data_IF_681161261267
#
_entry.id   IF_681161261267
#
_cell.length_a   1.000
_cell.length_b   1.000
_cell.length_c   1.000
_cell.angle_alpha   90.00
_cell.angle_beta   90.00
_cell.angle_gamma   90.00
#
_symmetry.space_group_name_H-M   'P 1'
#
loop_
_entity.id
_entity.type
_entity.pdbx_description
1 polymer ?
#
# COMPACT_ATOMS: atom_id res chain seq x y z
N UNK A 1 52.99 16.49 -22.89
CA UNK A 1 51.84 16.08 -23.32
C UNK A 1 51.80 14.59 -22.77
N UNK A 2 50.62 15.09 -21.68
CA UNK A 2 49.95 14.09 -20.71
C UNK A 2 49.54 12.83 -21.61
N UNK A 3 50.32 11.68 -21.08
CA UNK A 3 49.50 10.01 -21.56
C UNK A 3 48.60 9.97 -20.95
N UNK A 4 47.07 10.47 -21.94
CA UNK A 4 45.80 10.07 -21.35
C UNK A 4 45.04 8.86 -22.15
N UNK A 5 46.35 8.30 -22.68
CA UNK A 5 45.88 6.55 -23.26
C UNK A 5 44.99 5.61 -22.22
N UNK A 6 45.98 5.65 -21.22
CA UNK A 6 45.71 4.97 -20.31
C UNK A 6 44.15 5.17 -19.45
N UNK A 7 43.75 6.12 -19.38
CA UNK A 7 42.20 6.55 -19.10
C UNK A 7 41.26 6.87 -19.83
N UNK A 8 41.46 6.59 -21.30
CA UNK A 8 40.48 6.44 -22.15
C UNK A 8 40.07 5.08 -22.61
N UNK A 9 40.94 4.09 -22.39
CA UNK A 9 40.77 2.61 -22.53
C UNK A 9 40.29 2.27 -21.40
N UNK A 10 40.05 2.89 -20.23
CA UNK A 10 39.30 2.28 -19.03
C UNK A 10 38.00 2.67 -19.26
N UNK A 11 38.11 4.38 -19.33
CA UNK A 11 36.77 4.46 -19.68
C UNK A 11 35.60 3.78 -20.96
N UNK A 12 36.24 3.47 -21.78
CA UNK A 12 35.41 2.82 -22.74
C UNK A 12 34.98 1.18 -22.44
N UNK A 13 35.76 0.39 -21.52
CA UNK A 13 36.23 -1.09 -21.13
C UNK A 13 34.85 -0.50 -20.20
N UNK A 14 34.72 0.35 -18.93
CA UNK A 14 34.02 0.61 -18.02
C UNK A 14 32.47 0.76 -18.56
N UNK A 15 32.62 1.46 -19.81
CA UNK A 15 31.28 1.28 -20.96
C UNK A 15 30.93 0.13 -21.42
N UNK A 16 31.88 -0.48 -21.62
CA UNK A 16 30.91 -1.76 -22.71
C UNK A 16 30.45 -2.68 -21.31
N UNK A 17 31.22 -2.70 -20.35
CA UNK A 17 31.25 -3.70 -18.95
C UNK A 17 29.49 -3.08 -18.42
N UNK A 18 29.28 -2.01 -18.53
CA UNK A 18 27.78 -1.40 -18.40
C UNK A 18 26.68 -1.82 -19.00
N UNK A 19 27.08 -1.90 -20.54
CA UNK A 19 26.16 -1.85 -21.50
C UNK A 19 26.46 -3.60 -21.84
N UNK A 20 27.44 -4.21 -21.62
CA UNK A 20 26.96 -5.73 -21.46
C UNK A 20 25.69 -5.90 -20.05
N UNK A 21 26.29 -5.62 -19.09
CA UNK A 21 25.39 -5.72 -17.97
C UNK A 21 23.62 -5.27 -18.29
N UNK A 22 23.41 -4.51 -19.12
CA UNK A 22 22.10 -3.69 -19.23
C UNK A 22 21.85 -5.02 -20.28
N UNK A 23 22.57 -4.97 -21.50
CA UNK A 23 21.82 -6.10 -22.33
C UNK A 23 21.54 -7.19 -21.60
N UNK A 24 22.66 -8.43 -20.99
CA UNK A 24 22.67 -9.20 -20.33
C UNK A 24 21.51 -9.45 -19.26
N UNK A 25 21.27 -8.26 -18.41
CA UNK A 25 19.84 -8.02 -17.69
C UNK A 25 18.68 -7.73 -18.06
N UNK A 26 18.48 -7.12 -19.91
CA UNK A 26 17.62 -7.26 -20.69
C UNK A 26 17.22 -8.55 -21.59
N UNK A 27 18.00 -9.22 -21.80
CA UNK A 27 18.27 -10.42 -21.97
C UNK A 27 17.86 -11.69 -21.36
N UNK A 28 17.57 -11.60 -20.09
CA UNK A 28 17.12 -13.13 -19.49
C UNK A 28 15.76 -12.97 -19.89
N UNK A 29 14.88 -14.03 -20.31
CA UNK A 29 14.02 -14.10 -20.11
C UNK A 29 12.88 -13.61 -19.40
N UNK A 30 12.11 -12.63 -19.68
CA UNK A 30 11.04 -12.65 -18.02
C UNK A 30 10.86 -13.93 -17.93
N UNK A 31 10.11 -14.11 -16.21
CA UNK A 31 9.59 -15.21 -15.69
C UNK A 31 7.74 -15.64 -16.57
N UNK A 32 7.30 -15.05 -17.13
CA UNK A 32 6.39 -14.80 -17.78
C UNK A 32 6.64 -15.83 -19.04
N UNK A 33 8.04 -15.99 -19.52
CA UNK A 33 8.21 -16.74 -20.80
C UNK A 33 8.54 -17.74 -19.92
N UNK A 34 8.97 -18.42 -19.30
CA UNK A 34 9.26 -19.61 -18.86
C UNK A 34 8.06 -19.94 -18.25
N UNK A 35 7.59 -21.16 -19.00
CA UNK A 35 6.38 -21.67 -18.78
C UNK A 35 5.87 -22.01 -17.08
N UNK A 36 4.71 -21.74 -16.77
CA UNK A 36 4.55 -22.14 -15.42
C UNK A 36 4.31 -23.66 -14.86
N UNK A 37 5.32 -23.85 -14.14
CA UNK A 37 5.43 -25.21 -13.58
C UNK A 37 3.73 -25.50 -13.57
N UNK A 38 3.18 -26.59 -13.41
CA UNK A 38 2.03 -27.45 -13.00
C UNK A 38 1.23 -27.02 -11.63
N UNK A 39 2.73 -27.50 -11.31
CA UNK A 39 2.65 -26.91 -8.70
C UNK A 39 2.89 -25.87 -8.88
N UNK A 40 3.18 -24.82 -9.24
CA UNK A 40 2.92 -23.05 -9.19
C UNK A 40 1.86 -22.84 -9.49
N UNK A 41 1.27 -23.26 -10.34
CA UNK A 41 -0.05 -22.74 -10.78
C UNK A 41 -1.21 -23.09 -9.68
N UNK A 42 -1.16 -24.64 -9.28
CA UNK A 42 -2.15 -25.79 -8.67
C UNK A 42 -2.20 -24.45 -6.89
N UNK A 43 -0.60 -23.99 -6.69
CA UNK A 43 -0.48 -23.65 -5.72
C UNK A 43 -1.08 -21.94 -5.18
N UNK A 44 -1.15 -21.60 -6.73
CA UNK A 44 -1.71 -20.24 -6.88
C UNK A 44 -2.76 -20.31 -6.84
N UNK A 45 -3.55 -21.67 -7.24
CA UNK A 45 -5.16 -21.95 -7.13
C UNK A 45 -5.52 -21.83 -6.14
N UNK A 46 -4.75 -23.38 -5.32
CA UNK A 46 -5.33 -22.95 -3.77
C UNK A 46 -5.27 -21.77 -3.22
N UNK A 47 -4.05 -20.91 -2.92
CA UNK A 47 -4.15 -19.43 -2.27
C UNK A 47 -4.97 -18.92 -2.71
N UNK A 48 -5.46 -18.92 -4.19
CA UNK A 48 -7.23 -17.89 -4.20
C UNK A 48 -8.23 -18.39 -3.64
N UNK A 49 -8.21 -19.87 -4.00
CA UNK A 49 -9.89 -20.20 -3.04
C UNK A 49 -9.79 -20.05 -1.76
N UNK A 50 -8.50 -20.31 -0.58
CA UNK A 50 -8.39 -19.70 0.47
C UNK A 50 -8.79 -18.38 0.33
N UNK A 51 -8.29 -17.71 0.06
CA UNK A 51 -8.77 -15.91 -0.32
C UNK A 51 -10.12 -15.76 0.20
N UNK A 52 -10.44 -16.24 -1.17
CA UNK A 52 -12.28 -16.35 -1.22
C UNK A 52 -13.12 -16.94 -0.18
N UNK A 53 -12.12 -17.57 0.48
CA UNK A 53 -12.90 -18.15 1.79
C UNK A 53 -12.59 -17.70 2.99
N UNK A 54 -11.86 -16.41 2.64
CA UNK A 54 -11.17 -15.49 4.45
C UNK A 54 -10.52 -16.34 4.90
N UNK A 55 -10.12 -17.72 4.70
CA UNK A 55 -8.60 -18.12 5.14
C UNK A 55 -7.40 -17.88 4.98
N UNK A 56 -7.24 -16.15 5.37
CA UNK A 56 -6.03 -15.61 4.57
C UNK A 56 -4.81 -16.30 4.95
N UNK A 57 -4.40 -16.90 6.65
CA UNK A 57 -3.07 -17.56 6.79
C UNK A 57 -2.71 -18.80 5.92
N UNK A 58 -3.54 -19.46 5.38
CA UNK A 58 -3.71 -20.25 4.01
C UNK A 58 -3.78 -19.75 2.66
N UNK A 59 -4.26 -18.96 2.33
CA UNK A 59 -3.72 -18.42 1.33
C UNK A 59 -2.13 -17.91 1.21
N UNK A 60 -2.11 -16.89 1.96
CA UNK A 60 -0.29 -16.46 2.06
C UNK A 60 0.63 -17.87 2.06
N UNK A 61 0.19 -19.01 2.74
CA UNK A 61 1.41 -19.78 2.77
C UNK A 61 1.12 -20.31 1.51
N UNK A 62 0.28 -20.62 0.65
CA UNK A 62 0.35 -21.28 -0.47
C UNK A 62 0.56 -20.26 -1.80
N UNK A 63 0.25 -18.79 -1.28
CA UNK A 63 1.37 -17.94 -2.59
C UNK A 63 2.98 -17.69 -2.00
N UNK A 64 2.89 -17.91 -0.56
CA UNK A 64 5.02 -17.76 -0.18
C UNK A 64 5.01 -19.31 -1.07
N UNK A 65 4.48 -19.78 -0.79
CA UNK A 65 5.13 -21.56 -1.48
C UNK A 65 5.79 -21.57 -2.81
N UNK A 66 4.82 -21.19 -3.53
CA UNK A 66 4.82 -20.54 -4.72
C UNK A 66 5.95 -19.68 -5.45
N UNK A 67 6.00 -18.32 -4.54
CA UNK A 67 6.91 -17.85 -4.78
C UNK A 67 8.24 -17.86 -4.10
N UNK A 68 8.62 -19.30 -3.59
CA UNK A 68 9.70 -19.84 -3.18
C UNK A 68 10.32 -20.48 -5.01
N UNK A 69 9.40 -20.84 -5.76
CA UNK A 69 9.58 -20.91 -6.98
C UNK A 69 9.81 -19.77 -8.21
N UNK A 70 9.20 -18.73 -7.79
CA UNK A 70 8.66 -17.17 -8.43
C UNK A 70 9.17 -15.87 -7.60
N UNK A 71 10.04 -16.10 -6.92
CA UNK A 71 10.11 -14.69 -6.07
C UNK A 71 10.13 -13.00 -6.66
N UNK A 72 9.75 -13.51 -8.10
CA UNK A 72 9.75 -11.81 -8.82
C UNK A 72 8.63 -12.62 -9.47
N UNK A 73 7.58 -13.13 -9.42
CA UNK A 73 5.90 -13.24 -9.20
C UNK A 73 5.19 -11.93 -9.06
N UNK A 74 4.92 -10.58 -10.21
CA UNK A 74 4.24 -9.45 -9.53
C UNK A 74 3.07 -9.91 -8.83
N UNK A 75 2.80 -11.06 -9.91
CA UNK A 75 0.54 -11.17 -9.90
C UNK A 75 1.01 -11.74 -8.07
N UNK A 76 1.70 -12.66 -7.82
CA UNK A 76 1.79 -13.09 -6.42
C UNK A 76 1.94 -12.38 -5.50
N UNK A 77 3.01 -11.33 -5.83
CA UNK A 77 2.48 -10.47 -5.03
C UNK A 77 1.55 -9.45 -4.68
N UNK A 78 0.66 -9.25 -5.66
CA UNK A 78 -0.66 -8.16 -5.80
C UNK A 78 -1.69 -9.46 -5.18
N UNK A 79 -1.56 -10.80 -5.40
CA UNK A 79 -2.76 -11.61 -4.57
C UNK A 79 -2.43 -11.32 -3.36
N UNK A 80 -1.01 -11.36 -2.47
CA UNK A 80 -0.48 -11.44 -1.24
C UNK A 80 -0.87 -10.08 -0.59
N UNK A 81 -0.62 -8.99 -1.29
CA UNK A 81 -1.32 -7.52 -0.78
C UNK A 81 -2.32 -7.18 -0.67
N UNK A 82 -3.32 -8.04 -1.35
CA UNK A 82 -4.78 -7.93 -1.26
C UNK A 82 -5.12 -9.03 -0.31
N UNK A 83 -4.92 -10.01 0.00
CA UNK A 83 -5.18 -11.08 0.77
C UNK A 83 -4.43 -9.94 2.28
N UNK A 84 -3.07 -9.63 2.61
CA UNK A 84 -3.00 -8.61 3.53
C UNK A 84 -4.03 -7.82 3.81
N UNK A 85 -4.40 -6.69 3.01
CA UNK A 85 -5.28 -5.93 2.78
C UNK A 85 -7.16 -6.21 3.39
N UNK A 86 -7.31 -7.33 3.07
CA UNK A 86 -8.41 -7.75 3.74
C UNK A 86 -8.59 -8.16 4.88
N UNK A 87 -7.06 -8.72 5.68
CA UNK A 87 -6.91 -9.52 6.76
C UNK A 87 -6.96 -8.05 7.70
N UNK A 88 -6.60 -7.04 7.30
CA UNK A 88 -6.21 -5.73 7.90
C UNK A 88 -8.00 -4.98 8.03
N UNK A 89 -8.53 -5.52 7.14
CA UNK A 89 -9.78 -4.58 7.01
C UNK A 89 -10.66 -5.90 7.98
N UNK A 90 -10.84 -6.87 8.31
CA UNK A 90 -11.33 -7.54 9.10
C UNK A 90 -11.10 -7.66 10.89
N UNK A 91 -9.76 -7.46 10.88
CA UNK A 91 -8.50 -7.00 11.91
C UNK A 91 -9.64 -6.06 12.56
N UNK A 92 -10.00 -4.59 12.15
CA UNK A 92 -10.44 -3.39 12.22
C UNK A 92 -11.61 -3.78 12.53
N UNK A 93 -12.35 -5.17 12.49
CA UNK A 93 -13.86 -5.16 12.64
C UNK A 93 -14.91 -4.64 12.02
N UNK A 94 -16.19 -4.52 12.49
CA UNK A 94 -17.20 -4.91 11.19
C UNK A 94 -17.89 -3.32 10.78
N UNK A 95 -16.72 -2.38 12.42
CA UNK A 95 -17.17 -0.89 11.75
C UNK A 95 -16.45 -0.16 11.57
N UNK A 96 -16.20 1.05 10.56
CA UNK A 96 -15.24 1.47 9.92
C UNK A 96 -15.45 2.56 9.55
N UNK A 97 -15.08 4.13 10.21
CA UNK A 97 -13.69 3.46 11.21
C UNK A 97 -14.78 2.62 12.42
N UNK A 98 -13.04 2.33 13.17
CA UNK A 98 -13.69 1.43 14.55
C UNK A 98 -13.78 2.67 15.30
N UNK A 99 -13.67 3.99 15.35
CA UNK A 99 -13.96 4.96 16.39
C UNK A 99 -14.03 6.42 15.73
N UNK A 100 -14.84 7.21 15.27
CA UNK A 100 -15.21 8.25 14.74
C UNK A 100 -15.33 9.94 15.85
N UNK A 101 -14.42 10.74 16.22
CA UNK A 101 -15.22 12.25 17.19
C UNK A 101 -14.67 13.14 16.42
N UNK A 102 -15.17 14.39 16.49
CA UNK A 102 -15.00 15.51 16.35
C UNK A 102 -14.10 16.51 17.73
N UNK A 103 -13.34 16.88 17.40
CA UNK A 103 -12.45 17.80 18.07
C UNK A 103 -12.33 19.18 18.07
N UNK A 104 -12.70 19.19 17.52
CA UNK A 104 -12.92 20.88 16.60
C UNK A 104 -12.54 22.15 17.47
N UNK A 105 -13.25 21.78 19.08
CA UNK A 105 -13.52 22.78 20.04
C UNK A 105 -12.69 22.50 21.19
N UNK A 106 -12.13 21.22 21.19
CA UNK A 106 -11.39 21.03 22.25
C UNK A 106 -10.02 21.56 22.70
N UNK A 107 -9.99 21.62 23.80
CA UNK A 107 -8.23 21.99 24.72
C UNK A 107 -7.43 20.69 24.45
N UNK A 108 -6.15 20.91 23.93
CA UNK A 108 -5.23 20.04 23.85
C UNK A 108 -5.31 18.28 24.70
N UNK A 109 -5.62 19.06 25.96
CA UNK A 109 -5.81 18.02 27.24
C UNK A 109 -6.98 17.19 27.24
N UNK A 110 -8.37 17.82 27.02
CA UNK A 110 -9.43 17.18 26.48
C UNK A 110 -9.55 16.51 25.07
N UNK A 111 -8.75 16.59 24.20
CA UNK A 111 -9.19 16.26 23.13
C UNK A 111 -7.63 14.66 23.09
N UNK A 112 -6.91 15.00 24.13
CA UNK A 112 -5.52 13.39 24.65
C UNK A 112 -6.55 13.03 25.26
N UNK A 113 -7.16 13.26 26.27
CA UNK A 113 -8.01 12.11 26.97
C UNK A 113 -9.09 11.24 26.16
N UNK A 114 -9.60 12.02 25.06
CA UNK A 114 -10.68 11.28 23.94
C UNK A 114 -9.87 10.49 23.14
N UNK A 115 -8.60 10.76 22.65
CA UNK A 115 -7.19 9.79 22.19
C UNK A 115 -7.27 8.60 22.87
N UNK A 116 -6.77 8.96 23.91
CA UNK A 116 -6.85 7.99 25.39
C UNK A 116 -7.89 7.00 25.49
N UNK A 117 -8.72 7.38 25.17
CA UNK A 117 -10.20 6.68 25.78
C UNK A 117 -10.01 5.38 24.32
N UNK A 118 -10.08 6.08 23.08
CA UNK A 118 -10.53 5.84 21.88
C UNK A 118 -9.17 4.69 21.42
N UNK A 119 -8.02 4.99 21.63
CA UNK A 119 -6.55 4.21 22.44
C UNK A 119 -7.12 2.87 23.13
N UNK A 120 -7.36 2.87 23.89
CA UNK A 120 -7.97 2.01 25.26
C UNK A 120 -9.31 0.64 24.61
N UNK A 121 -10.57 1.46 24.43
CA UNK A 121 -11.31 0.79 23.53
C UNK A 121 -11.14 -0.24 22.21
N UNK A 122 -10.34 0.70 21.04
CA UNK A 122 -9.90 -0.06 20.14
C UNK A 122 -8.74 -0.78 20.15
N UNK A 123 -8.77 -2.36 20.39
CA UNK A 123 -7.54 -3.09 20.17
C UNK A 123 -6.91 -2.80 18.85
N UNK A 124 -7.67 -3.20 17.84
CA UNK A 124 -7.26 -3.25 16.69
C UNK A 124 -8.03 -2.45 15.23
N UNK A 125 -7.72 -1.56 14.44
CA UNK A 125 -8.19 -0.63 13.86
C UNK A 125 -8.16 0.56 13.12
N UNK A 126 -9.39 1.49 12.97
CA UNK A 126 -8.85 2.84 12.51
C UNK A 126 -9.91 3.79 13.02
N UNK A 127 -9.09 4.94 13.70
CA UNK A 127 -9.53 5.69 14.40
C UNK A 127 -9.69 7.20 13.63
N UNK A 128 -10.67 7.59 13.17
CA UNK A 128 -10.55 9.17 12.97
C UNK A 128 -11.03 10.11 14.03
N UNK A 129 -10.33 11.20 13.76
CA UNK A 129 -10.48 12.50 14.63
C UNK A 129 -10.42 13.91 13.81
N UNK A 130 -11.85 14.21 14.03
CA UNK A 130 -12.00 15.78 13.12
C UNK A 130 -10.91 16.44 14.11
N UNK A 131 -10.17 17.86 13.18
CA UNK A 131 -9.36 18.92 14.47
C UNK A 131 -8.88 19.69 13.52
N UNK A 132 -9.26 20.83 14.52
CA UNK A 132 -8.95 22.30 13.32
C UNK A 132 -7.62 22.86 14.27
N UNK A 133 -7.34 22.78 15.17
CA UNK A 133 -5.96 23.42 16.08
C UNK A 133 -4.75 22.49 15.95
N UNK A 134 -3.97 23.61 15.54
CA UNK A 134 -2.53 23.12 15.21
C UNK A 134 -1.82 22.26 16.55
N UNK A 135 -1.98 22.96 17.77
CA UNK A 135 -1.69 22.57 19.13
C UNK A 135 -2.54 20.79 19.36
N UNK A 136 -3.81 20.86 19.25
CA UNK A 136 -4.28 19.65 19.19
C UNK A 136 -3.68 18.53 18.46
N UNK A 137 -3.99 18.79 17.29
CA UNK A 137 -3.19 18.12 16.00
C UNK A 137 -1.70 17.55 16.63
N UNK A 138 -0.58 18.63 16.85
CA UNK A 138 0.27 18.12 17.28
C UNK A 138 0.52 16.98 18.72
N UNK A 139 -0.49 17.21 19.47
CA UNK A 139 -0.69 16.72 20.93
C UNK A 139 -1.00 15.20 20.59
N UNK A 140 -2.01 15.31 19.70
CA UNK A 140 -2.55 13.67 19.40
C UNK A 140 -1.56 13.01 18.46
N UNK A 141 -1.08 13.65 17.30
CA UNK A 141 -0.12 12.82 16.49
C UNK A 141 1.01 12.40 17.29
N UNK A 142 1.68 13.14 17.91
CA UNK A 142 2.70 12.71 19.25
C UNK A 142 2.42 11.27 20.13
N UNK A 143 1.39 11.52 20.62
CA UNK A 143 0.74 10.53 21.36
C UNK A 143 0.57 8.89 20.89
N UNK A 144 -0.02 9.48 19.81
CA UNK A 144 -0.89 8.35 18.51
C UNK A 144 0.78 7.59 18.25
N UNK A 145 1.49 8.09 17.86
CA UNK A 145 3.21 7.54 17.18
C UNK A 145 3.79 7.43 18.55
N UNK A 146 4.07 8.21 19.64
CA UNK A 146 4.75 7.43 21.06
C UNK A 146 3.76 6.13 21.35
N UNK A 147 2.63 5.72 20.90
CA UNK A 147 1.85 4.60 21.03
C UNK A 147 1.91 3.42 19.92
N UNK A 148 2.98 3.69 18.86
CA UNK A 148 2.98 2.93 17.76
C UNK A 148 2.52 3.04 16.42
N UNK A 149 1.03 3.68 16.56
CA UNK A 149 0.31 3.88 15.47
C UNK A 149 0.54 4.32 14.52
N UNK A 150 0.27 4.30 13.50
CA UNK A 150 0.12 4.77 11.98
C UNK A 150 -0.48 6.54 12.23
N UNK A 151 0.31 6.93 11.47
CA UNK A 151 -0.88 8.48 11.70
C UNK A 151 -1.05 9.26 10.16
N UNK A 152 -2.28 9.72 9.93
CA UNK A 152 -1.87 10.52 8.24
C UNK A 152 -2.96 11.62 8.67
N UNK A 153 -2.84 12.65 8.41
CA UNK A 153 -3.24 14.09 8.23
C UNK A 153 -3.79 14.38 6.57
N UNK A 154 -5.52 14.44 6.99
CA UNK A 154 -5.83 14.95 5.46
C UNK A 154 -6.08 16.45 6.26
N UNK A 155 -5.35 17.23 5.23
CA UNK A 155 -6.14 18.61 5.76
C UNK A 155 -7.30 19.11 4.34
N UNK A 156 -8.08 19.52 5.38
CA UNK A 156 -9.49 20.09 4.79
C UNK A 156 -9.47 21.69 4.55
N UNK A 157 -10.43 22.40 4.35
CA UNK A 157 -10.04 23.60 4.23
C UNK A 157 -10.37 24.78 5.43
N UNK A 158 -11.00 23.99 6.78
CA UNK A 158 -11.31 23.94 7.46
C UNK A 158 -10.88 23.63 9.16
N UNK A 159 -11.05 22.28 8.93
CA UNK A 159 -10.36 21.11 9.63
C UNK A 159 -9.76 20.13 8.75
N UNK A 160 -8.84 19.24 10.15
CA UNK A 160 -8.26 17.99 9.06
C UNK A 160 -8.54 16.77 10.00
N UNK A 161 -8.30 15.73 8.94
CA UNK A 161 -8.92 14.25 9.42
C UNK A 161 -7.51 13.80 9.89
N UNK A 162 -7.79 13.31 11.10
CA UNK A 162 -6.57 12.74 11.58
C UNK A 162 -7.00 10.99 11.51
N UNK A 163 -6.59 10.34 10.77
CA UNK A 163 -6.67 9.03 10.50
C UNK A 163 -5.38 8.20 11.30
N UNK A 164 -5.95 7.81 12.57
CA UNK A 164 -5.14 6.60 13.38
C UNK A 164 -4.96 5.04 13.14
N UNK A 165 -4.07 4.78 13.02
CA UNK A 165 -4.40 3.19 12.79
C UNK A 165 -3.51 2.58 13.59
N UNK A 166 -3.65 1.23 14.12
CA UNK A 166 -3.49 0.42 15.23
C UNK A 166 -3.43 -1.20 15.28
N UNK A 167 -2.65 -1.55 15.88
CA UNK A 167 -3.12 -3.37 16.41
C UNK A 167 -3.06 -4.14 14.93
N UNK A 168 -3.15 -5.34 14.49
CA UNK A 168 -3.27 -6.32 13.67
C UNK A 168 -3.86 -5.55 12.67
N UNK A 169 -4.19 -4.66 11.75
CA UNK A 169 -4.82 -3.64 11.44
C UNK A 169 -3.71 -3.31 10.48
N UNK A 170 -2.82 -2.24 11.75
CA UNK A 170 -1.74 -1.79 10.82
C UNK A 170 -0.48 -2.31 11.01
N UNK A 171 -0.49 -3.75 11.49
CA UNK A 171 0.33 -4.84 10.41
C UNK A 171 0.20 -5.07 9.17
N UNK A 172 -1.04 -5.76 9.08
CA UNK A 172 -1.50 -6.07 7.44
C UNK A 172 -1.57 -5.21 6.79
N UNK A 173 -1.96 -4.01 6.82
CA UNK A 173 -1.55 -2.78 6.04
C UNK A 173 -0.56 -2.61 5.33
N UNK A 174 0.83 -2.84 6.30
CA UNK A 174 1.83 -2.66 6.15
C UNK A 174 2.79 -3.71 5.55
N UNK A 175 2.31 -4.58 5.40
CA UNK A 175 2.39 -5.99 4.68
C UNK A 175 1.72 -5.94 3.26
N UNK A 176 0.26 -5.35 3.41
CA UNK A 176 0.15 -5.32 2.27
C UNK A 176 0.69 -4.35 1.40
N UNK A 177 1.23 -2.67 1.57
CA UNK A 177 1.79 -1.66 1.29
C UNK A 177 3.17 -2.49 0.66
N UNK A 178 3.90 -3.09 1.64
CA UNK A 178 5.16 -3.36 0.99
C UNK A 178 4.87 -4.58 -0.30
N UNK A 179 4.06 -5.35 -0.11
CA UNK A 179 3.80 -6.52 -1.07
C UNK A 179 3.12 -5.62 -2.76
N UNK A 180 2.50 -4.83 -2.61
CA UNK A 180 1.90 -3.97 -3.39
C UNK A 180 2.78 -3.09 -4.19
N UNK A 181 3.46 -2.50 -3.54
CA UNK A 181 4.81 -1.64 -4.08
C UNK A 181 5.49 -3.08 -4.64
N UNK A 182 5.98 -4.08 -4.38
CA UNK A 182 6.47 -4.93 -4.78
C UNK A 182 6.14 -5.58 -5.97
N UNK A 183 4.89 -5.73 -6.01
CA UNK A 183 3.88 -6.07 -7.26
C UNK A 183 4.47 -4.81 -8.33
N UNK A 184 3.87 -3.66 -8.23
CA UNK A 184 4.77 -2.51 -8.72
C UNK A 184 5.45 -2.61 -9.50
N UNK A 185 6.51 -2.81 -8.81
CA UNK A 185 7.81 -2.10 -9.13
C UNK A 185 8.43 -3.28 -10.06
N UNK A 186 7.58 -4.72 -9.51
CA UNK A 186 8.63 -5.90 -10.69
C UNK A 186 7.84 -5.59 -11.97
N UNK A 187 6.34 -5.01 -12.18
CA UNK A 187 5.13 -4.99 -13.70
C UNK A 187 4.87 -3.52 -13.37
N UNK A 188 5.49 -2.43 -13.60
CA UNK A 188 4.96 -1.11 -13.85
C UNK A 188 3.84 -0.19 -14.63
N UNK A 189 3.92 -1.82 -15.50
CA UNK A 189 2.02 -1.59 -16.69
C UNK A 189 1.13 -2.81 -15.77
N UNK A 190 1.01 -3.19 -14.42
CA UNK A 190 0.01 -3.69 -13.91
C UNK A 190 -1.19 -3.13 -13.13
N UNK A 191 -2.58 -2.73 -14.18
CA UNK A 191 -3.35 -2.33 -13.37
C UNK A 191 -3.53 -2.59 -12.28
N UNK A 192 -3.71 -3.67 -11.78
CA UNK A 192 -4.74 -4.48 -10.64
C UNK A 192 -3.39 -3.89 -9.37
N UNK A 193 -2.29 -3.83 -9.65
CA UNK A 193 -1.36 -3.40 -8.56
C UNK A 193 -1.33 -2.34 -8.10
N UNK A 194 -1.55 -1.20 -9.03
CA UNK A 194 -2.20 0.26 -8.54
C UNK A 194 -3.55 0.34 -8.11
N UNK A 195 -4.60 -0.23 -8.50
CA UNK A 195 -6.25 -0.36 -7.93
C UNK A 195 -6.00 -0.97 -6.54
N UNK A 196 -5.04 -1.92 -6.23
CA UNK A 196 -4.69 -2.47 -4.90
C UNK A 196 -4.48 -1.06 -3.47
N UNK A 197 -3.00 -0.76 -4.70
CA UNK A 197 -2.66 0.53 -3.67
C UNK A 197 -3.32 1.46 -3.68
N UNK A 198 -4.07 2.04 -4.37
CA UNK A 198 -5.12 3.16 -3.99
C UNK A 198 -6.11 2.81 -3.14
N UNK A 199 -6.82 1.20 -3.31
CA UNK A 199 -7.60 1.06 -2.04
C UNK A 199 -7.29 0.75 -0.77
N UNK A 200 -6.32 0.38 -0.70
CA UNK A 200 -5.50 0.32 0.36
C UNK A 200 -5.13 1.71 1.29
N UNK A 201 -4.68 3.13 0.35
CA UNK A 201 -4.06 4.34 0.73
C UNK A 201 -5.41 4.81 1.51
N UNK A 202 -6.74 4.69 0.55
CA UNK A 202 -7.83 5.42 0.91
C UNK A 202 -8.37 4.12 1.99
N UNK A 203 -7.85 3.11 2.49
CA UNK A 203 -8.17 3.00 3.98
C UNK A 203 -7.38 3.55 4.83
N UNK A 204 -6.08 4.02 4.70
CA UNK A 204 -5.04 4.79 5.29
C UNK A 204 -5.76 5.88 5.44
N UNK A 205 -6.25 6.79 5.27
CA UNK A 205 -6.70 7.77 5.08
C UNK A 205 -5.80 8.62 4.33
N UNK A 206 -4.93 7.94 3.13
CA UNK A 206 -4.42 9.03 2.47
C UNK A 206 -5.14 9.20 1.24
N UNK A 207 -6.37 10.26 1.07
CA UNK A 207 -7.16 9.49 -0.27
C UNK A 207 -6.70 10.75 -1.11
N UNK A 208 -5.66 11.76 -1.11
CA UNK A 208 -4.93 12.15 -2.14
C UNK A 208 -3.82 10.75 -3.04
N UNK A 209 -2.94 10.23 -2.52
CA UNK A 209 -2.69 8.82 -2.81
C UNK A 209 -2.87 7.97 -3.66
N UNK A 210 -4.35 7.97 -3.20
CA UNK A 210 -5.19 6.65 -3.65
C UNK A 210 -6.05 7.26 -5.07
N UNK A 211 -6.22 8.58 -4.95
CA UNK A 211 -6.48 9.28 -6.24
C UNK A 211 -5.30 9.01 -7.40
N UNK A 212 -4.52 9.73 -6.99
CA UNK A 212 -2.90 9.25 -7.69
C UNK A 212 -3.25 7.66 -8.34
N UNK A 213 -3.00 6.73 -7.34
CA UNK A 213 -3.44 6.01 -7.64
C UNK A 213 -4.13 4.71 -8.86
N UNK A 214 -4.93 5.50 -8.70
CA UNK A 214 -6.51 4.81 -8.94
C UNK A 214 -6.02 5.84 -10.87
N UNK A 215 -5.41 7.03 -10.69
CA UNK A 215 -5.48 7.74 -12.06
C UNK A 215 -4.48 6.69 -12.93
N UNK A 216 -3.98 6.43 -12.15
CA UNK A 216 -2.75 5.23 -12.96
C UNK A 216 -3.51 4.41 -13.32
N UNK A 217 -3.59 3.75 -12.90
CA UNK A 217 -4.36 2.21 -12.88
C UNK A 217 -5.50 2.46 -13.83
N UNK A 218 -6.44 3.78 -13.93
CA UNK A 218 -7.17 3.75 -15.09
C UNK A 218 -6.84 4.30 -16.33
N UNK A 219 -5.19 4.80 -16.29
CA UNK A 219 -4.64 5.20 -17.46
C UNK A 219 -4.27 3.50 -18.35
N UNK A 220 -3.69 2.52 -17.41
CA UNK A 220 -3.28 1.26 -18.55
C UNK A 220 -4.66 0.52 -18.64
N UNK A 221 -6.18 0.97 -18.43
CA UNK A 221 -7.30 0.40 -18.44
C UNK A 221 -8.56 1.02 -18.46
N UNK A 222 -8.63 2.01 -19.41
CA UNK A 222 -9.16 3.16 -19.54
C UNK A 222 -10.86 2.81 -19.71
N UNK A 223 -10.87 2.00 -20.17
CA UNK A 223 -12.28 1.03 -19.98
C UNK A 223 -13.31 0.22 -18.82
N UNK A 224 -12.11 0.62 -17.64
CA UNK A 224 -12.52 0.00 -16.66
C UNK A 224 -13.24 1.17 -15.83
N UNK A 225 -14.88 0.76 -15.48
CA UNK A 225 -15.88 1.50 -15.08
C UNK A 225 -16.13 1.49 -13.51
N UNK A 226 -15.14 0.94 -12.89
CA UNK A 226 -14.89 0.81 -11.42
C UNK A 226 -13.98 1.88 -10.72
N UNK A 227 -12.81 1.78 -11.95
CA UNK A 227 -11.80 3.31 -11.14
C UNK A 227 -12.16 4.82 -11.57
N UNK A 228 -13.67 4.26 -13.05
CA UNK A 228 -14.32 5.57 -13.31
C UNK A 228 -14.99 6.23 -11.97
N UNK A 229 -15.71 5.19 -11.54
CA UNK A 229 -16.86 5.44 -10.42
C UNK A 229 -16.03 5.94 -9.20
N UNK A 230 -15.00 5.55 -8.57
CA UNK A 230 -14.09 5.96 -7.16
C UNK A 230 -13.26 7.38 -7.72
N UNK A 231 -12.88 7.67 -8.81
CA UNK A 231 -12.40 8.92 -9.23
C UNK A 231 -13.45 10.07 -9.46
N UNK A 232 -14.78 9.56 -9.97
CA UNK A 232 -15.96 10.48 -9.86
C UNK A 232 -16.17 11.30 -8.73
N UNK A 233 -16.56 9.65 -7.99
CA UNK A 233 -16.92 10.08 -6.19
C UNK A 233 -15.94 10.90 -5.45
N UNK A 234 -14.51 10.57 -5.75
CA UNK A 234 -13.51 11.62 -5.16
C UNK A 234 -13.08 13.05 -5.72
N UNK A 235 -13.06 13.36 -7.05
CA UNK A 235 -12.81 14.53 -7.14
C UNK A 235 -14.12 15.74 -6.78
N UNK A 236 -15.42 14.87 -6.82
CA UNK A 236 -16.26 15.54 -6.63
C UNK A 236 -16.04 16.27 -4.38
N UNK A 237 -15.42 15.51 -4.57
CA UNK A 237 -15.70 15.58 -2.63
C UNK A 237 -13.80 17.04 -2.43
N UNK A 238 -13.33 16.32 -2.54
CA UNK A 238 -11.68 17.23 -3.11
C UNK A 238 -11.97 18.79 -3.67
N UNK A 239 -13.16 18.73 -4.44
CA UNK A 239 -13.60 20.58 -4.85
C UNK A 239 -14.64 21.28 -4.33
N UNK A 240 -14.74 20.77 -2.81
CA UNK A 240 -15.90 21.61 -1.88
C UNK A 240 -15.07 21.75 -0.65
#
# INVERSE_FOLDING_TARGET
MRNYIPLIVVLVVCIAIVGAYFVLKSSQPSIDTIGESEEVRDLKGMGRAYAEANEYEQAIEYYTEALKARPEDAYLHNDIGAVYHNMGIEAAGETWPSWEEDLTNLTPVDALHQLQQALSQVQSGVIVMTVNNKKVMDTLENHARASGCYVHLEHQQRTSDMTIIKGATLEAFRKAESELLRAKDLKPRYSAAYENLGSLYYRMGRKRDAIIMWQSALALEPTNKKLRQYLQQYDLTSSQ
#
